data_IF_258893338415
#
_entry.id   IF_258893338415
#
_cell.length_a   1.000
_cell.length_b   1.000
_cell.length_c   1.000
_cell.angle_alpha   90.00
_cell.angle_beta   90.00
_cell.angle_gamma   90.00
#
_symmetry.space_group_name_H-M   'P 1'
#
loop_
_entity.id
_entity.type
_entity.pdbx_description
1 polymer ?
#
# COMPACT_ATOMS: atom_id res chain seq x y z
N UNK A 1 9.29 12.76 -4.63
CA UNK A 1 8.50 12.18 -3.12
C UNK A 1 7.34 12.58 -3.29
N UNK A 2 5.96 11.64 -3.49
CA UNK A 2 5.06 11.54 -3.20
C UNK A 2 4.14 11.44 -1.71
N UNK A 3 3.29 11.68 -1.31
CA UNK A 3 2.68 11.98 0.07
C UNK A 3 0.92 11.44 -0.31
N UNK A 4 0.50 10.40 -0.01
CA UNK A 4 -1.18 9.88 0.14
C UNK A 4 -1.67 9.64 0.88
N UNK A 5 -2.99 9.32 1.06
CA UNK A 5 -3.70 8.78 2.02
C UNK A 5 -4.49 7.63 1.51
N UNK A 6 -4.37 6.66 2.66
CA UNK A 6 -5.85 5.53 2.63
C UNK A 6 -6.66 5.28 3.38
N UNK A 7 -7.77 5.30 3.04
CA UNK A 7 -8.53 4.70 4.20
C UNK A 7 -9.57 3.64 4.41
N UNK A 8 -8.85 2.44 5.15
CA UNK A 8 -9.92 1.79 5.41
C UNK A 8 -11.00 1.31 6.08
N UNK A 9 -12.38 0.53 5.22
CA UNK A 9 -13.57 0.67 5.97
C UNK A 9 -13.43 0.18 7.34
N UNK A 10 -12.59 0.03 7.68
CA UNK A 10 -12.45 -0.38 9.45
C UNK A 10 -12.19 1.21 9.96
N UNK A 11 -11.89 2.27 9.54
CA UNK A 11 -11.46 3.43 10.22
C UNK A 11 -9.88 3.99 10.13
N UNK A 12 -9.39 2.67 9.91
CA UNK A 12 -7.71 2.83 9.38
C UNK A 12 -7.46 3.82 8.64
N UNK A 13 -6.38 5.02 9.41
CA UNK A 13 -6.18 5.92 8.00
C UNK A 13 -4.38 5.49 7.94
N UNK A 14 -4.24 5.45 6.53
CA UNK A 14 -2.65 5.02 5.85
C UNK A 14 -2.13 5.91 5.48
N UNK A 15 -0.56 6.66 6.21
CA UNK A 15 -0.16 7.73 5.11
C UNK A 15 0.61 6.28 4.36
N UNK A 16 0.76 7.26 3.09
CA UNK A 16 1.98 6.17 2.46
C UNK A 16 2.72 7.55 1.79
N UNK A 17 4.03 7.08 2.08
CA UNK A 17 4.98 8.37 1.61
C UNK A 17 6.32 7.55 0.51
N UNK A 18 5.75 8.10 -1.08
CA UNK A 18 6.82 7.68 -1.64
C UNK A 18 7.86 7.98 -2.09
N UNK A 19 9.40 7.68 -2.34
CA UNK A 19 10.70 8.55 -2.31
C UNK A 19 11.72 7.48 -2.51
N UNK A 20 12.05 7.88 -3.83
CA UNK A 20 13.15 6.76 -4.30
C UNK A 20 13.40 5.62 -4.37
N UNK A 21 11.94 4.62 -4.91
CA UNK A 21 11.80 3.12 -5.38
C UNK A 21 10.94 2.58 -3.96
N UNK A 22 10.82 3.46 -2.42
CA UNK A 22 10.82 3.00 -1.73
C UNK A 22 9.08 3.35 -1.19
N UNK A 23 8.65 2.94 -0.53
CA UNK A 23 6.87 3.17 -0.34
C UNK A 23 7.00 3.03 1.93
N UNK A 24 7.00 3.81 1.89
CA UNK A 24 6.57 4.03 3.75
C UNK A 24 4.71 3.75 3.88
N UNK A 25 4.56 3.43 4.20
CA UNK A 25 2.81 3.02 5.24
C UNK A 25 2.99 3.20 6.65
N UNK A 26 1.84 4.01 7.30
CA UNK A 26 2.12 4.71 8.31
C UNK A 26 0.62 4.35 8.80
N UNK A 27 0.30 3.37 9.52
CA UNK A 27 -0.76 3.56 10.26
C UNK A 27 -0.94 4.74 11.41
N UNK A 28 -1.53 5.75 11.01
CA UNK A 28 -1.97 6.88 12.18
C UNK A 28 -2.74 6.95 13.47
N UNK A 29 -3.00 5.75 13.24
CA UNK A 29 -4.09 5.34 14.71
C UNK A 29 -3.62 4.39 15.28
N UNK A 30 -2.43 3.53 15.11
CA UNK A 30 -1.54 2.67 15.67
C UNK A 30 -0.33 2.56 15.85
N UNK A 31 0.20 3.98 15.05
CA UNK A 31 1.90 4.12 14.23
C UNK A 31 2.88 2.98 14.03
N UNK A 32 2.20 1.96 13.43
CA UNK A 32 2.60 1.04 12.98
C UNK A 32 3.22 1.28 11.59
N UNK A 33 4.43 0.85 11.32
CA UNK A 33 5.03 1.07 10.21
C UNK A 33 5.12 -0.46 9.25
N UNK A 34 5.53 0.18 7.76
CA UNK A 34 5.67 -0.69 6.92
C UNK A 34 6.25 -0.05 6.10
N UNK A 35 7.62 -0.95 5.41
CA UNK A 35 8.66 -0.19 3.72
C UNK A 35 8.39 -1.50 3.29
N UNK A 36 7.95 -0.97 1.92
CA UNK A 36 7.91 -1.65 0.33
C UNK A 36 8.92 -0.74 -0.50
N UNK A 37 9.51 -1.82 -1.11
CA UNK A 37 10.47 -1.84 -2.63
C UNK A 37 9.75 -1.61 -3.64
N UNK A 38 9.31 -0.43 -4.04
CA UNK A 38 8.52 -0.37 -5.36
C UNK A 38 9.79 -0.78 -6.53
N UNK A 39 8.98 -1.16 -7.67
CA UNK A 39 9.92 -1.36 -8.59
C UNK A 39 8.54 -0.74 -10.11
N UNK A 40 8.64 0.36 -10.69
CA UNK A 40 7.90 0.74 -11.76
C UNK A 40 7.99 -0.43 -13.21
N UNK A 41 7.00 -0.78 -13.20
CA UNK A 41 6.55 -1.35 -14.67
C UNK A 41 6.21 -0.58 -16.00
N UNK A 42 5.31 0.27 -15.76
CA UNK A 42 5.19 1.40 -16.65
C UNK A 42 4.78 2.58 -15.65
N UNK A 43 3.87 3.94 -16.39
CA UNK A 43 3.23 4.52 -15.48
C UNK A 43 2.19 4.77 -14.63
N UNK A 44 1.72 3.46 -14.63
CA UNK A 44 0.52 3.39 -13.84
C UNK A 44 0.68 1.74 -13.17
N UNK A 45 1.36 1.30 -13.46
CA UNK A 45 1.57 0.00 -12.70
C UNK A 45 3.02 0.12 -11.81
N UNK A 46 2.76 -0.99 -10.91
CA UNK A 46 4.24 -1.25 -9.82
C UNK A 46 3.59 -2.42 -9.04
N UNK A 47 5.01 -3.08 -8.54
CA UNK A 47 5.16 -4.08 -7.38
C UNK A 47 5.49 -3.51 -6.60
N UNK A 48 5.33 -4.14 -5.33
CA UNK A 48 5.87 -3.43 -4.03
C UNK A 48 6.18 -5.27 -3.56
N UNK A 49 7.49 -5.04 -2.98
CA UNK A 49 8.01 -6.13 -2.13
C UNK A 49 8.66 -5.69 -0.64
N UNK A 50 8.41 -6.47 0.29
CA UNK A 50 8.05 -6.28 1.81
C UNK A 50 9.53 -6.28 1.77
N UNK A 51 10.37 -4.53 2.60
CA UNK A 51 11.19 -4.75 2.56
C UNK A 51 11.86 -5.03 4.53
N UNK A 52 10.72 -4.46 5.42
CA UNK A 52 10.60 -4.40 6.72
C UNK A 52 9.45 -3.43 7.67
N UNK A 53 9.17 -3.60 8.56
CA UNK A 53 7.78 -2.71 9.42
C UNK A 53 8.14 -3.09 10.76
N UNK A 54 7.40 -1.70 11.48
CA UNK A 54 7.66 -1.74 13.11
C UNK A 54 5.51 -2.26 13.19
N UNK A 55 5.49 -2.79 14.36
CA UNK A 55 4.10 -2.89 15.13
C UNK A 55 4.44 -4.47 15.00
N UNK A 56 2.82 -4.86 15.79
CA UNK A 56 2.37 -5.84 16.56
C UNK A 56 1.71 -6.62 15.28
N UNK A 57 2.63 -7.49 14.24
CA UNK A 57 2.21 -8.51 13.91
C UNK A 57 2.33 -10.14 14.11
N UNK A 58 1.02 -10.18 13.70
CA UNK A 58 1.53 -12.14 13.73
C UNK A 58 2.10 -12.53 13.18
N UNK A 59 2.34 -14.16 13.08
CA UNK A 59 3.20 -14.82 12.33
C UNK A 59 2.93 -15.06 11.01
N UNK A 60 1.38 -14.98 10.75
CA UNK A 60 0.60 -15.06 9.71
C UNK A 60 0.99 -14.12 8.85
N UNK A 61 0.85 -12.98 9.19
CA UNK A 61 0.72 -11.39 8.63
C UNK A 61 2.09 -11.22 8.17
N UNK A 62 3.02 -11.56 9.32
CA UNK A 62 4.35 -11.56 8.85
C UNK A 62 5.07 -12.71 7.08
N UNK A 63 4.55 -13.59 7.26
CA UNK A 63 4.80 -14.28 6.51
C UNK A 63 4.13 -14.23 5.26
N UNK A 64 2.73 -13.71 5.13
CA UNK A 64 2.08 -13.61 4.02
C UNK A 64 2.87 -12.21 3.48
N UNK A 65 3.61 -10.90 3.94
CA UNK A 65 4.37 -9.92 3.95
C UNK A 65 5.83 -10.52 3.06
N UNK A 66 6.43 -11.43 3.71
CA UNK A 66 7.39 -12.13 3.24
C UNK A 66 7.84 -12.58 1.71
N UNK A 67 6.86 -12.98 1.80
CA UNK A 67 6.32 -14.56 0.92
C UNK A 67 5.66 -13.86 -0.23
N UNK A 68 5.30 -12.46 -0.14
CA UNK A 68 4.26 -12.07 -1.79
C UNK A 68 4.68 -11.08 -2.50
N UNK A 69 4.35 -10.78 -3.40
CA UNK A 69 4.45 -9.85 -4.37
C UNK A 69 3.09 -8.77 -4.44
N UNK A 70 3.61 -7.99 -3.97
CA UNK A 70 2.01 -6.91 -4.60
C UNK A 70 1.78 -5.96 -5.70
N UNK A 71 1.13 -6.48 -6.75
CA UNK A 71 1.30 -5.74 -7.70
C UNK A 71 0.16 -4.59 -7.88
N UNK A 72 0.19 -3.61 -7.88
CA UNK A 72 -0.61 -2.36 -8.18
C UNK A 72 -0.71 -1.94 -9.16
N UNK A 73 -1.75 -1.65 -9.64
CA UNK A 73 -2.67 -1.03 -10.85
C UNK A 73 -3.55 -0.03 -10.34
N UNK A 74 -2.77 1.38 -11.36
CA UNK A 74 -3.61 2.59 -10.88
C UNK A 74 -4.68 2.53 -12.46
N UNK A 75 -5.95 2.90 -11.99
CA UNK A 75 -6.96 2.48 -13.29
C UNK A 75 -7.67 3.81 -13.62
N UNK A 76 -8.11 4.97 -12.06
CA UNK A 76 -8.43 6.35 -12.90
C UNK A 76 -7.85 7.30 -11.60
N UNK A 77 -7.48 8.54 -12.22
CA UNK A 77 -6.63 9.33 -11.88
C UNK A 77 -7.56 10.49 -12.04
N UNK A 78 -8.49 11.43 -10.60
CA UNK A 78 -8.93 12.60 -10.47
C UNK A 78 -8.17 13.82 -9.48
N UNK A 79 -8.49 14.78 -9.73
CA UNK A 79 -7.90 15.96 -9.60
C UNK A 79 -7.11 15.68 -7.93
N UNK A 80 -8.00 15.07 -7.08
CA UNK A 80 -7.30 14.66 -5.52
C UNK A 80 -7.19 13.07 -5.18
N UNK A 81 -7.53 12.33 -5.57
CA UNK A 81 -7.57 11.21 -5.36
C UNK A 81 -7.24 10.11 -6.90
N UNK A 82 -6.47 8.83 -6.80
CA UNK A 82 -6.63 7.80 -7.89
C UNK A 82 -7.57 6.61 -7.12
N UNK A 83 -7.64 5.67 -7.72
CA UNK A 83 -8.19 4.23 -7.84
C UNK A 83 -7.42 3.54 -7.94
N UNK A 84 -6.90 2.16 -7.50
CA UNK A 84 -5.57 1.80 -7.80
C UNK A 84 -6.72 0.29 -7.13
N UNK A 85 -6.03 -0.66 -8.26
CA UNK A 85 -6.12 -1.93 -7.92
C UNK A 85 -5.16 -2.86 -7.11
N UNK A 86 -4.76 -3.51 -6.23
CA UNK A 86 -3.64 -4.60 -5.62
C UNK A 86 -4.09 -5.97 -5.63
N UNK A 87 -3.21 -6.44 -6.56
CA UNK A 87 -3.32 -7.85 -6.66
C UNK A 87 -2.42 -8.37 -5.70
N UNK A 88 -2.50 -9.62 -4.95
CA UNK A 88 -1.61 -9.98 -3.93
C UNK A 88 -1.49 -11.51 -4.48
N UNK A 89 -0.53 -12.25 -4.73
CA UNK A 89 -0.24 -13.05 -5.31
C UNK A 89 0.80 -13.85 -4.73
N UNK A 90 0.40 -15.04 -4.31
CA UNK A 90 0.59 -15.84 -2.87
C UNK A 90 -0.05 -17.23 -3.22
N UNK A 91 1.12 -18.44 -2.69
CA UNK A 91 1.22 -19.69 -2.64
C UNK A 91 -0.31 -20.66 -2.48
N UNK A 92 -1.17 -19.85 -2.06
CA UNK A 92 -2.75 -20.23 -1.92
C UNK A 92 -3.75 -19.35 -2.78
N UNK A 93 -3.06 -19.20 -3.72
CA UNK A 93 -4.28 -18.00 -4.38
C UNK A 93 -3.77 -16.91 -4.40
N UNK A 94 -4.20 -16.18 -5.34
CA UNK A 94 -4.47 -14.31 -5.69
C UNK A 94 -5.60 -13.97 -4.77
N UNK A 95 -5.21 -12.49 -4.32
CA UNK A 95 -6.44 -12.21 -3.96
C UNK A 95 -6.37 -10.56 -4.41
N UNK A 96 -7.93 -9.97 -4.88
CA UNK A 96 -7.63 -8.57 -5.58
C UNK A 96 -8.58 -7.37 -4.90
N UNK A 97 -7.95 -6.32 -4.55
CA UNK A 97 -8.42 -5.38 -3.44
C UNK A 97 -8.23 -4.11 -4.82
N UNK A 98 -9.62 -3.47 -4.77
CA UNK A 98 -9.52 -2.23 -5.00
C UNK A 98 -9.44 -1.07 -3.97
N UNK A 99 -8.71 0.07 -4.07
CA UNK A 99 -9.12 1.33 -2.74
C UNK A 99 -8.31 2.44 -3.29
N UNK A 100 -9.03 3.35 -2.89
CA UNK A 100 -9.10 5.29 -3.29
C UNK A 100 -8.19 5.59 -2.52
N UNK A 101 -7.07 6.25 -3.43
CA UNK A 101 -5.83 6.64 -2.55
C UNK A 101 -6.10 8.31 -2.57
N UNK A 102 -5.74 8.98 -1.84
CA UNK A 102 -5.99 10.63 -1.67
C UNK A 102 -4.77 11.35 -1.73
N UNK A 103 -4.96 12.04 -2.39
CA UNK A 103 -3.51 13.36 -2.59
C UNK A 103 -3.70 14.19 -2.22
N UNK A 104 -4.31 14.64 -0.78
CA UNK A 104 -4.85 15.03 0.28
C UNK A 104 -5.48 14.74 1.48
N UNK A 105 -5.11 14.56 2.88
CA UNK A 105 -5.64 14.29 4.06
C UNK A 105 -6.64 14.64 3.78
N UNK A 106 -8.11 13.80 4.02
CA UNK A 106 -9.15 13.95 4.03
C UNK A 106 -9.67 14.12 5.38
N UNK A 107 -10.21 15.42 5.99
CA UNK A 107 -10.74 15.73 7.10
C UNK A 107 -12.00 14.52 7.48
N UNK A 108 -11.78 13.91 8.50
CA UNK A 108 -13.04 13.14 8.85
C UNK A 108 -14.01 13.60 10.27
#
# INVERSE_FOLDING_TARGET
MGRFHSYSKKGDHIQITRIDGIQQDVNMNTLDTTYWKINWLDNCRFTAVYLSGAGPKNNAEKLLYQTSILYFDIKEIADDYYIGTTTIKAAEGNSIFTDTTWLVEQKR
#
